data_IF_925162854318
#
_entry.id   IF_925162854318
#
_cell.length_a   1.000
_cell.length_b   1.000
_cell.length_c   1.000
_cell.angle_alpha   90.00
_cell.angle_beta   90.00
_cell.angle_gamma   90.00
#
_symmetry.space_group_name_H-M   'P 1'
#
loop_
_entity.id
_entity.type
_entity.pdbx_description
1 polymer ?
#
# COMPACT_ATOMS: atom_id res chain seq x y z
N UNK A 1 14.79 -9.99 6.68
CA UNK A 1 13.92 -8.94 5.55
C UNK A 1 13.73 -7.85 5.66
N UNK A 2 14.11 -6.96 4.27
CA UNK A 2 13.65 -5.64 4.28
C UNK A 2 12.75 -5.15 4.79
N UNK A 3 11.42 -5.58 4.31
CA UNK A 3 10.21 -5.02 3.96
C UNK A 3 9.19 -5.78 4.59
N UNK A 4 9.39 -6.67 5.64
CA UNK A 4 8.84 -7.47 6.86
C UNK A 4 9.24 -7.59 7.87
N UNK A 5 8.40 -7.83 8.60
CA UNK A 5 8.73 -7.73 10.23
C UNK A 5 7.52 -8.34 10.87
N UNK A 6 7.93 -8.86 12.01
CA UNK A 6 7.27 -9.80 12.77
C UNK A 6 6.50 -8.71 13.90
N UNK A 7 5.10 -8.99 13.83
CA UNK A 7 4.22 -7.51 14.24
C UNK A 7 3.80 -8.29 15.99
N UNK A 8 3.72 -9.65 15.61
CA UNK A 8 3.06 -9.80 17.53
C UNK A 8 3.89 -11.46 17.45
N UNK A 9 3.74 -11.68 18.83
CA UNK A 9 4.31 -12.84 19.47
C UNK A 9 4.11 -14.48 18.64
N UNK A 10 2.54 -14.26 17.71
CA UNK A 10 1.83 -15.51 17.02
C UNK A 10 2.70 -15.36 15.92
N UNK A 11 3.41 -16.15 15.59
CA UNK A 11 3.78 -16.15 13.91
C UNK A 11 3.08 -16.79 13.03
N UNK A 12 2.69 -15.74 12.47
CA UNK A 12 1.86 -16.88 11.01
C UNK A 12 2.79 -17.79 10.27
N UNK A 13 2.23 -18.95 9.89
CA UNK A 13 2.93 -19.92 8.61
C UNK A 13 3.78 -19.06 7.72
N UNK A 14 4.99 -18.88 7.15
CA UNK A 14 5.31 -18.35 6.01
C UNK A 14 4.27 -18.49 5.10
N UNK A 15 4.24 -19.85 4.71
CA UNK A 15 3.29 -19.97 3.76
C UNK A 15 2.27 -19.48 3.52
N UNK A 16 1.35 -18.76 4.49
CA UNK A 16 -0.03 -18.28 4.39
C UNK A 16 0.10 -16.50 4.27
N UNK A 17 1.64 -16.30 4.73
CA UNK A 17 1.90 -15.20 4.36
C UNK A 17 2.31 -14.79 3.26
N UNK A 18 3.15 -15.96 2.28
CA UNK A 18 3.56 -15.74 1.02
C UNK A 18 2.48 -16.18 -0.11
N UNK A 19 0.89 -16.52 0.49
CA UNK A 19 -0.20 -16.61 -0.79
C UNK A 19 -0.56 -15.58 -0.06
N UNK A 20 -0.58 -14.33 0.01
CA UNK A 20 -1.13 -12.93 0.25
C UNK A 20 -0.43 -12.04 -0.52
N UNK A 21 -1.44 -11.43 -1.80
CA UNK A 21 -1.38 -10.29 -2.64
C UNK A 21 -0.04 -9.80 -2.25
N UNK A 22 0.10 -9.21 -0.73
CA UNK A 22 1.17 -8.50 -0.59
C UNK A 22 2.48 -8.98 -0.56
N UNK A 23 2.48 -9.88 -0.61
CA UNK A 23 3.81 -10.76 0.03
C UNK A 23 4.12 -11.33 -1.34
N UNK A 24 3.52 -11.58 -2.57
CA UNK A 24 3.64 -11.78 -3.82
C UNK A 24 4.22 -10.40 -4.36
N UNK A 25 3.31 -9.35 -4.41
CA UNK A 25 3.66 -8.07 -5.06
C UNK A 25 4.85 -7.82 -4.27
N UNK A 26 5.84 -7.89 -3.26
CA UNK A 26 6.58 -7.52 -2.54
C UNK A 26 7.54 -8.31 -3.26
N UNK A 27 7.77 -9.56 -3.57
CA UNK A 27 8.97 -10.55 -3.79
C UNK A 27 8.78 -10.51 -5.45
N UNK A 28 8.12 -10.49 -6.09
CA UNK A 28 7.84 -10.08 -7.31
C UNK A 28 8.45 -8.46 -7.55
N UNK A 29 8.20 -7.72 -7.35
CA UNK A 29 9.34 -6.64 -6.71
C UNK A 29 10.96 -6.69 -6.70
N UNK A 30 11.16 -7.51 -5.77
CA UNK A 30 12.43 -8.20 -5.52
C UNK A 30 13.26 -8.94 -6.45
N UNK A 31 12.29 -9.29 -7.27
CA UNK A 31 12.71 -10.03 -8.37
C UNK A 31 12.49 -9.14 -9.84
N UNK A 32 12.53 -8.25 -9.58
CA UNK A 32 12.83 -6.98 -10.65
C UNK A 32 11.57 -6.57 -11.61
N UNK A 33 10.20 -7.38 -11.02
CA UNK A 33 8.90 -6.77 -11.28
C UNK A 33 8.39 -5.20 -10.82
N UNK A 34 8.97 -4.28 -11.56
CA UNK A 34 8.99 -2.85 -10.75
C UNK A 34 7.73 -2.68 -10.99
N UNK A 35 6.89 -3.08 -11.84
CA UNK A 35 5.29 -2.97 -11.76
C UNK A 35 4.66 -3.08 -10.65
N UNK A 36 5.13 -4.42 -9.82
CA UNK A 36 4.30 -5.52 -9.00
C UNK A 36 3.64 -4.52 -7.74
N UNK A 37 4.30 -3.30 -7.21
CA UNK A 37 3.84 -2.69 -6.35
C UNK A 37 2.39 -1.64 -6.61
N UNK A 38 2.76 -1.34 -7.95
CA UNK A 38 1.55 -0.22 -8.54
C UNK A 38 0.55 -1.31 -8.41
N UNK A 39 0.48 -2.36 -9.03
CA UNK A 39 -0.68 -3.93 -9.15
C UNK A 39 -1.07 -3.72 -8.50
N UNK A 40 -0.48 -3.81 -7.50
CA UNK A 40 -1.29 -4.25 -5.88
C UNK A 40 -1.88 -3.00 -5.23
N UNK A 41 -1.65 -2.19 -5.32
CA UNK A 41 -2.39 -0.91 -5.08
C UNK A 41 -3.69 -0.80 -6.00
N UNK A 42 -3.37 -0.66 -7.42
CA UNK A 42 -4.68 -1.22 -8.14
C UNK A 42 -5.79 -1.80 -7.68
N UNK A 43 -5.50 -3.37 -7.50
CA UNK A 43 -6.22 -4.57 -7.66
C UNK A 43 -6.38 -4.77 -5.63
N UNK A 44 -5.94 -4.36 -5.04
CA UNK A 44 -5.77 -4.86 -3.53
C UNK A 44 -6.19 -3.80 -2.64
N UNK A 45 -5.35 -2.57 -2.48
CA UNK A 45 -5.42 -1.39 -1.59
C UNK A 45 -6.69 -0.82 -1.21
N UNK A 46 -6.65 -0.54 0.17
CA UNK A 46 -7.74 -0.03 0.50
C UNK A 46 -7.42 1.31 1.40
N UNK A 47 -8.32 2.00 1.70
CA UNK A 47 -8.46 3.67 2.29
C UNK A 47 -7.42 3.25 3.31
N UNK A 48 -7.45 2.14 4.35
CA UNK A 48 -6.17 2.23 5.47
C UNK A 48 -4.89 1.97 4.38
N UNK A 49 -4.80 1.06 3.68
CA UNK A 49 -3.21 1.09 2.96
C UNK A 49 -3.21 2.25 2.79
N UNK A 50 -3.88 3.47 1.92
CA UNK A 50 -3.26 4.86 1.64
C UNK A 50 -2.76 5.33 2.81
N UNK A 51 -3.79 5.43 3.90
CA UNK A 51 -3.39 6.41 5.17
C UNK A 51 -1.99 5.89 5.60
N UNK A 52 -2.06 4.40 6.08
CA UNK A 52 -0.74 4.08 6.78
C UNK A 52 -0.69 2.58 5.67
N UNK A 53 0.77 2.85 4.86
CA UNK A 53 1.08 1.57 4.25
C UNK A 53 1.73 0.64 4.44
N UNK A 54 1.01 -0.01 5.69
CA UNK A 54 1.25 -1.41 6.76
C UNK A 54 0.56 -2.30 5.92
N UNK A 55 0.47 -3.16 5.53
CA UNK A 55 -0.10 -4.97 5.75
C UNK A 55 0.19 -5.36 6.93
N UNK A 56 -0.91 -5.82 7.52
CA UNK A 56 -0.71 -6.83 8.37
C UNK A 56 -1.12 -8.31 8.64
N UNK A 57 -0.99 -9.26 8.27
CA UNK A 57 -1.23 -10.31 8.16
C UNK A 57 -0.51 -11.94 9.08
N UNK A 58 -1.42 -12.13 9.69
CA UNK A 58 -0.85 -13.18 10.88
C UNK A 58 -0.05 -12.40 11.78
N UNK A 59 0.83 -12.88 11.89
CA UNK A 59 2.23 -12.20 12.96
C UNK A 59 3.01 -11.21 12.25
N UNK A 60 2.71 -11.48 10.76
CA UNK A 60 3.65 -10.36 9.72
C UNK A 60 3.05 -8.66 9.53
N UNK A 61 3.74 -7.72 9.36
CA UNK A 61 3.47 -6.62 8.71
C UNK A 61 4.13 -6.50 7.58
N UNK A 62 3.79 -6.07 6.85
CA UNK A 62 4.42 -5.79 5.28
C UNK A 62 4.58 -4.43 4.72
N UNK A 63 5.43 -3.67 4.72
CA UNK A 63 5.95 -2.03 5.22
C UNK A 63 5.71 -1.93 3.46
N UNK A 64 4.94 -1.08 2.75
CA UNK A 64 4.93 -0.62 1.30
C UNK A 64 5.77 0.74 1.40
N UNK A 65 6.28 1.30 2.69
CA UNK A 65 6.70 2.69 2.52
C UNK A 65 7.47 2.84 1.50
N UNK A 66 8.37 2.47 1.63
CA UNK A 66 9.47 2.41 0.37
C UNK A 66 9.32 2.59 -0.89
N UNK A 67 8.00 2.06 -1.62
CA UNK A 67 7.55 2.07 -2.35
C UNK A 67 6.84 3.17 -2.82
N UNK A 68 6.27 4.41 -1.82
CA UNK A 68 5.30 5.07 -1.46
C UNK A 68 5.78 6.46 -1.74
N UNK A 69 5.08 7.45 -2.66
CA UNK A 69 5.72 8.61 -2.44
C UNK A 69 4.27 9.28 -1.71
N UNK A 70 4.23 10.49 -0.84
CA UNK A 70 3.32 10.85 0.07
C UNK A 70 2.91 12.26 -0.35
N UNK A 71 1.35 12.14 -0.27
CA UNK A 71 0.69 12.97 -1.48
C UNK A 71 -0.17 13.32 -0.53
N UNK A 72 -0.89 14.82 -0.64
CA UNK A 72 -2.14 15.44 0.17
C UNK A 72 -3.31 15.51 -1.09
N UNK A 73 -4.27 14.69 -0.51
CA UNK A 73 -5.19 14.73 -1.43
C UNK A 73 -6.66 14.81 -0.80
N UNK A 74 -7.19 16.41 -1.20
CA UNK A 74 -8.29 17.12 -0.72
C UNK A 74 -9.40 15.97 -1.47
N UNK A 75 -10.18 15.24 -0.36
CA UNK A 75 -11.45 14.33 -0.62
C UNK A 75 -12.63 14.78 -0.65
N UNK A 76 -13.64 14.56 -0.92
CA UNK A 76 -14.37 14.93 -1.06
C UNK A 76 -15.40 14.73 0.31
N UNK A 77 -16.28 15.30 0.96
CA UNK A 77 -16.62 15.72 2.53
C UNK A 77 -15.77 15.17 3.27
N UNK A 78 -14.42 15.13 3.19
CA UNK A 78 -13.52 14.15 3.97
C UNK A 78 -12.03 15.55 4.60
N UNK A 79 -11.76 16.34 3.46
CA UNK A 79 -11.32 17.38 3.88
C UNK A 79 -9.95 17.24 2.98
N UNK A 80 -9.00 16.99 3.68
CA UNK A 80 -7.29 17.03 3.18
C UNK A 80 -6.58 15.89 4.40
N UNK A 81 -6.20 14.94 3.46
CA UNK A 81 -5.90 13.65 3.73
C UNK A 81 -4.43 13.56 3.61
N UNK A 82 -3.67 12.89 4.52
CA UNK A 82 -2.30 12.83 3.90
C UNK A 82 -2.26 11.06 3.28
N UNK A 83 -1.71 10.63 1.73
CA UNK A 83 -1.64 9.59 1.25
C UNK A 83 -0.55 9.11 1.07
N UNK A 84 -0.34 7.58 1.33
CA UNK A 84 0.67 7.20 0.84
C UNK A 84 0.30 6.14 -0.76
N UNK A 85 0.81 6.28 -2.11
CA UNK A 85 0.91 5.13 -2.97
C UNK A 85 2.23 5.34 -3.61
N UNK A 86 1.70 4.70 -5.11
CA UNK A 86 2.99 4.32 -5.30
C UNK A 86 3.44 5.41 -6.61
N UNK A 87 1.60 5.70 -6.32
CA UNK A 87 1.84 6.93 -7.70
C UNK A 87 0.02 7.34 -7.87
N UNK A 88 -0.03 8.64 -8.23
CA UNK A 88 -1.81 9.02 -8.53
C UNK A 88 -2.36 8.02 -8.88
N UNK A 89 -2.33 7.54 -10.16
CA UNK A 89 -3.46 6.36 -10.47
C UNK A 89 -4.07 5.87 -9.24
N UNK A 90 -2.72 5.32 -8.61
CA UNK A 90 -3.20 3.54 -7.37
C UNK A 90 -4.35 4.88 -6.36
N UNK A 91 -3.89 6.63 -5.99
CA UNK A 91 -5.05 6.87 -5.32
C UNK A 91 -6.82 7.16 -6.23
N UNK A 92 -6.35 6.91 -6.88
CA UNK A 92 -7.63 7.20 -8.06
C UNK A 92 -8.77 6.28 -7.87
N UNK A 93 -7.68 4.94 -8.12
CA UNK A 93 -8.12 3.40 -8.12
C UNK A 93 -8.72 2.90 -6.86
N UNK A 94 -8.26 4.01 -5.89
CA UNK A 94 -8.86 3.17 -4.26
C UNK A 94 -10.24 4.74 -3.51
N UNK A 95 -9.72 5.42 -4.32
CA UNK A 95 -11.10 6.56 -4.12
C UNK A 95 -11.58 6.51 -5.03
N UNK A 96 -11.77 6.62 -6.29
CA UNK A 96 -12.23 7.12 -7.31
C UNK A 96 -12.12 8.55 -7.30
N UNK A 97 -12.06 8.75 -8.72
CA UNK A 97 -11.67 10.16 -9.69
C UNK A 97 -13.13 11.25 -9.28
N UNK A 98 -14.42 10.53 -8.65
CA UNK A 98 -15.64 11.81 -7.96
C UNK A 98 -15.28 11.99 -6.66
N UNK A 99 -14.14 11.48 -6.30
CA UNK A 99 -14.20 11.73 -4.94
C UNK A 99 -12.70 12.30 -4.41
N UNK A 100 -12.25 12.57 -5.39
CA UNK A 100 -10.79 13.66 -5.52
C UNK A 100 -10.81 14.61 -6.16
N UNK A 101 -10.46 15.46 -5.11
CA UNK A 101 -10.98 16.78 -5.68
C UNK A 101 -9.56 17.67 -5.95
N UNK A 102 -8.31 17.66 -5.15
CA UNK A 102 -7.00 17.61 -5.75
C UNK A 102 -6.05 16.81 -5.10
N UNK A 103 -5.02 16.84 -5.85
CA UNK A 103 -3.96 16.22 -5.38
C UNK A 103 -2.56 16.81 -5.51
N UNK A 104 -1.55 16.49 -4.56
CA UNK A 104 -0.78 17.03 -4.61
C UNK A 104 0.63 16.29 -3.69
N UNK A 105 1.68 16.09 -4.68
CA UNK A 105 2.91 15.34 -4.51
C UNK A 105 3.53 16.21 -3.09
N UNK A 106 4.08 15.73 -1.75
CA UNK A 106 4.77 15.85 -0.79
C UNK A 106 5.84 15.42 -0.71
N UNK A 107 7.08 16.23 -0.77
CA UNK A 107 8.29 15.81 -0.46
C UNK A 107 8.91 15.74 0.22
#
# INVERSE_FOLDING_TARGET
MKYWQFVNWEPAPIESALKSRVAVAIAAYENGDKNAIKEYYRQSATVETLKNPVVKIGGWAFSLREFCRVYWVKVRYYGIMELYAPNKSAIYSVLGKYHVLKIMEVE
#
